data_IF_249891189111
#
_entry.id   IF_249891189111
#
_cell.length_a   1.000
_cell.length_b   1.000
_cell.length_c   1.000
_cell.angle_alpha   90.00
_cell.angle_beta   90.00
_cell.angle_gamma   90.00
#
_symmetry.space_group_name_H-M   'P 1'
#
loop_
_entity.id
_entity.type
_entity.pdbx_description
1 polymer ?
#
# COMPACT_ATOMS: atom_id res chain seq x y z
N UNK A 1 20.40 -0.55 -6.92
CA UNK A 1 19.04 -1.84 -6.30
C UNK A 1 17.72 -1.43 -6.52
N UNK A 2 16.64 -2.09 -6.91
CA UNK A 2 15.85 -1.06 -7.48
C UNK A 2 14.48 -1.14 -5.85
N UNK A 3 14.21 -0.11 -5.22
CA UNK A 3 13.30 -0.59 -3.94
C UNK A 3 12.23 -1.17 -4.13
N UNK A 4 11.80 -1.77 -3.45
CA UNK A 4 10.66 -2.34 -3.49
C UNK A 4 9.51 -1.66 -2.47
N UNK A 5 8.04 -1.49 -2.83
CA UNK A 5 7.09 -0.69 -1.85
C UNK A 5 5.73 -1.89 -1.50
N UNK A 6 5.32 -1.67 -0.33
CA UNK A 6 4.73 -2.65 0.30
C UNK A 6 3.19 -1.87 0.40
N UNK A 7 2.24 -1.80 -0.24
CA UNK A 7 1.16 -0.58 -0.13
C UNK A 7 0.11 -1.50 0.73
N UNK A 8 -0.61 -0.51 1.18
CA UNK A 8 -2.30 -1.23 1.87
C UNK A 8 -3.27 -0.33 1.29
N UNK A 9 -4.15 -0.09 0.69
CA UNK A 9 -5.11 0.10 -0.15
C UNK A 9 -6.42 0.00 0.71
N UNK A 10 -7.02 1.13 0.64
CA UNK A 10 -8.43 0.92 1.96
C UNK A 10 -9.48 1.52 0.88
N UNK A 11 -10.33 0.25 0.91
CA UNK A 11 -11.47 0.67 -0.01
C UNK A 11 -12.88 1.37 0.94
N UNK A 12 -13.88 1.95 -0.01
CA UNK A 12 -15.32 2.57 0.86
C UNK A 12 -15.63 1.63 1.79
N UNK A 13 -15.44 0.24 1.34
CA UNK A 13 -16.07 -0.96 1.64
C UNK A 13 -14.92 -1.02 3.36
N UNK A 14 -14.22 -0.20 3.87
CA UNK A 14 -13.29 -1.09 5.12
C UNK A 14 -12.48 -1.95 4.56
N UNK A 15 -12.49 -2.36 3.15
CA UNK A 15 -11.87 -3.68 3.20
C UNK A 15 -9.99 -3.43 2.98
N UNK A 16 -9.63 -3.81 3.25
CA UNK A 16 -7.29 -3.33 3.46
C UNK A 16 -7.21 -4.57 2.36
N UNK A 17 -6.93 -4.10 1.08
CA UNK A 17 -6.34 -4.98 0.29
C UNK A 17 -4.01 -4.33 0.26
N UNK A 18 -3.61 -5.55 0.78
CA UNK A 18 -1.68 -5.74 0.53
C UNK A 18 -1.50 -6.10 -1.09
N UNK A 19 -0.29 -5.27 -1.26
CA UNK A 19 0.27 -5.68 -1.89
C UNK A 19 1.57 -5.11 -2.29
N UNK A 20 2.08 -5.91 -3.24
CA UNK A 20 3.60 -5.17 -3.21
C UNK A 20 3.85 -4.71 -4.59
N UNK A 21 4.84 -3.38 -4.71
CA UNK A 21 5.46 -3.49 -5.78
C UNK A 21 6.45 -2.51 -6.30
N UNK A 22 7.04 -2.50 -7.69
CA UNK A 22 8.48 -1.35 -7.52
C UNK A 22 8.17 0.27 -8.01
N UNK A 23 6.59 0.03 -8.61
CA UNK A 23 6.23 1.25 -8.83
C UNK A 23 4.72 1.52 -8.06
N UNK A 24 4.69 2.49 -7.04
CA UNK A 24 3.00 2.44 -6.16
C UNK A 24 2.06 3.89 -7.24
N UNK A 25 3.05 4.53 -8.09
CA UNK A 25 2.44 5.77 -8.55
C UNK A 25 1.55 5.21 -9.87
N UNK A 26 2.13 3.91 -10.26
CA UNK A 26 1.91 3.38 -11.96
C UNK A 26 1.15 2.52 -11.82
N UNK A 27 1.15 1.64 -10.64
CA UNK A 27 0.13 0.98 -10.01
C UNK A 27 -1.24 1.85 -9.39
N UNK A 28 -1.01 2.66 -8.65
CA UNK A 28 -2.41 3.85 -8.57
C UNK A 28 -2.73 3.81 -10.06
N UNK A 29 -2.32 4.69 -10.54
CA UNK A 29 -2.81 4.88 -11.65
C UNK A 29 -3.78 3.72 -12.99
N UNK A 30 -3.23 2.45 -12.98
CA UNK A 30 -3.53 0.86 -13.12
C UNK A 30 -4.97 1.17 -12.91
N UNK A 31 -5.08 1.28 -10.94
CA UNK A 31 -5.98 0.95 -10.34
C UNK A 31 -7.21 2.31 -10.34
N UNK A 32 -6.84 3.04 -10.79
CA UNK A 32 -7.91 4.36 -11.13
C UNK A 32 -8.13 4.53 -12.84
N UNK A 33 -8.24 3.79 -13.08
CA UNK A 33 -8.42 3.42 -14.56
C UNK A 33 -7.64 4.26 -15.53
N UNK A 34 -6.82 5.36 -15.01
CA UNK A 34 -6.01 6.17 -16.23
C UNK A 34 -5.15 5.56 -17.26
N UNK A 35 -4.65 4.37 -16.68
CA UNK A 35 -3.79 3.46 -17.67
C UNK A 35 -4.21 2.20 -17.59
N UNK A 36 -4.13 0.95 -18.85
CA UNK A 36 -4.08 -0.25 -18.54
C UNK A 36 -3.26 -1.18 -18.26
N UNK A 37 -3.77 -2.26 -17.41
CA UNK A 37 -3.15 -3.21 -16.35
C UNK A 37 -3.02 -3.21 -15.14
N UNK A 38 -4.51 -2.43 -14.88
CA UNK A 38 -4.92 -2.54 -12.89
C UNK A 38 -5.51 -3.75 -12.71
N UNK A 39 -5.48 -4.43 -11.69
CA UNK A 39 -6.66 -5.39 -11.23
C UNK A 39 -8.04 -5.81 -11.88
N UNK A 40 -8.29 -6.55 -12.88
CA UNK A 40 -9.68 -6.39 -13.27
C UNK A 40 -10.43 -5.82 -12.05
N UNK A 41 -10.51 -6.79 -10.87
CA UNK A 41 -11.76 -7.04 -9.68
C UNK A 41 -11.52 -5.20 -8.60
N UNK A 42 -10.14 -4.32 -9.51
CA UNK A 42 -10.19 -2.69 -8.78
C UNK A 42 -11.32 -1.53 -9.90
N UNK A 43 -11.40 -2.12 -11.00
CA UNK A 43 -11.73 -1.86 -12.18
C UNK A 43 -13.28 -1.16 -11.74
N UNK A 44 -13.47 0.17 -11.71
CA UNK A 44 -14.48 0.68 -11.46
C UNK A 44 -14.64 0.67 -9.82
N UNK A 45 -14.05 0.72 -8.77
CA UNK A 45 -14.34 0.59 -7.29
C UNK A 45 -13.73 1.39 -7.09
N UNK A 46 -13.79 2.87 -7.50
CA UNK A 46 -13.38 4.24 -6.87
C UNK A 46 -14.87 4.29 -5.48
N UNK A 47 -14.31 4.72 -3.95
CA UNK A 47 -13.03 5.34 -3.84
C UNK A 47 -12.07 4.33 -3.42
N UNK A 48 -10.66 4.32 -3.78
CA UNK A 48 -9.56 3.64 -3.47
C UNK A 48 -8.46 4.49 -3.20
N UNK A 49 -7.76 4.67 -1.75
CA UNK A 49 -7.03 5.33 -0.75
C UNK A 49 -5.68 4.39 -0.46
N UNK A 50 -4.71 4.87 -0.91
CA UNK A 50 -3.67 4.32 -0.05
C UNK A 50 -3.59 4.51 1.42
N UNK A 51 -3.96 4.01 2.22
CA UNK A 51 -4.00 4.08 3.41
C UNK A 51 -2.41 3.75 4.68
N UNK A 52 -1.26 3.07 4.03
CA UNK A 52 -0.21 3.05 4.11
C UNK A 52 0.85 2.64 3.21
N UNK A 53 2.50 2.86 3.31
CA UNK A 53 2.84 2.59 2.10
C UNK A 53 4.60 2.24 2.89
N UNK A 54 5.05 0.85 2.58
CA UNK A 54 6.45 1.16 3.49
C UNK A 54 7.38 0.67 2.00
N UNK A 55 8.23 1.31 1.80
CA UNK A 55 9.98 1.32 0.96
C UNK A 55 10.69 0.34 1.53
N UNK A 56 10.38 -0.82 1.35
CA UNK A 56 12.16 -1.87 1.49
C UNK A 56 13.30 -2.06 0.38
N UNK A 57 14.05 -2.27 0.60
CA UNK A 57 15.33 -2.42 -0.49
C UNK A 57 15.61 -3.94 -1.17
N UNK A 58 14.90 -4.82 -0.81
CA UNK A 58 14.77 -5.85 -1.43
C UNK A 58 13.01 -6.43 -1.33
N UNK A 59 12.75 -7.64 -2.58
CA UNK A 59 11.91 -8.40 -2.81
C UNK A 59 11.42 -9.43 -1.64
N UNK A 60 12.87 -10.12 -0.87
CA UNK A 60 12.36 -10.91 0.36
C UNK A 60 11.70 -10.11 1.19
N UNK A 61 12.07 -8.73 1.32
CA UNK A 61 11.85 -7.77 2.69
C UNK A 61 10.31 -8.12 2.06
N UNK A 62 10.74 -7.64 1.29
CA UNK A 62 8.49 -6.92 0.55
C UNK A 62 7.77 -7.91 0.93
N UNK A 63 7.63 -9.17 0.94
CA UNK A 63 7.23 -10.85 0.64
C UNK A 63 6.92 -11.18 2.23
N UNK A 64 8.20 -11.00 2.71
CA UNK A 64 8.22 -10.51 4.45
C UNK A 64 7.39 -10.20 5.11
N UNK A 65 7.08 -8.76 4.62
CA UNK A 65 6.49 -7.88 5.42
C UNK A 65 5.08 -7.97 5.08
N UNK A 66 4.59 -8.57 3.53
CA UNK A 66 3.25 -8.63 2.99
C UNK A 66 2.58 -10.23 3.49
N UNK A 67 3.44 -10.57 3.67
CA UNK A 67 2.89 -12.31 4.84
C UNK A 67 2.70 -11.82 6.55
N UNK A 68 3.24 -11.13 7.05
CA UNK A 68 2.88 -10.56 8.14
C UNK A 68 1.94 -9.60 8.28
N UNK A 69 1.82 -8.67 7.07
CA UNK A 69 0.80 -7.64 7.32
C UNK A 69 -0.50 -8.55 7.30
N UNK A 70 -0.75 -9.66 6.08
CA UNK A 70 -2.09 -10.42 6.26
C UNK A 70 -2.04 -11.05 7.25
N UNK A 71 -1.04 -12.01 7.68
CA UNK A 71 -1.56 -12.21 9.70
C UNK A 71 -1.82 -11.49 10.31
N UNK A 72 -1.80 -9.90 10.46
CA UNK A 72 -2.57 -9.24 10.96
C UNK A 72 -3.96 -9.17 11.14
N UNK A 73 -4.25 -9.01 12.23
CA UNK A 73 -5.95 -8.84 12.74
C UNK A 73 -6.42 -7.21 12.50
N UNK A 74 -7.12 -6.64 12.12
CA UNK A 74 -7.54 -5.47 11.94
C UNK A 74 -6.84 -4.20 12.96
N UNK A 75 -6.94 -4.47 14.13
CA UNK A 75 -6.47 -3.69 15.16
C UNK A 75 -4.41 -3.34 15.50
N UNK A 76 -4.15 -4.83 15.09
CA UNK A 76 -2.61 -4.39 14.56
C UNK A 76 -2.14 -4.04 13.13
N UNK A 77 -2.98 -4.14 12.34
CA UNK A 77 -3.23 -3.15 11.32
C UNK A 77 -3.08 -1.64 11.22
N UNK A 78 -3.86 -1.04 12.22
CA UNK A 78 -4.03 0.36 12.62
C UNK A 78 -3.06 0.55 13.35
N UNK A 79 -2.30 0.14 14.57
CA UNK A 79 -1.12 0.32 15.51
C UNK A 79 -0.02 0.46 14.50
N UNK A 80 0.28 -0.65 13.38
CA UNK A 80 1.19 0.03 12.59
C UNK A 80 0.67 1.27 11.55
N UNK A 81 -0.58 1.78 11.57
CA UNK A 81 -0.47 2.95 10.73
C UNK A 81 0.07 4.18 11.80
N UNK A 82 -0.36 4.09 13.35
CA UNK A 82 0.19 4.77 14.43
C UNK A 82 1.85 4.70 14.65
N UNK A 83 2.67 4.08 13.71
CA UNK A 83 3.99 3.37 14.28
C UNK A 83 4.21 3.18 15.48
N UNK A 84 3.22 2.34 16.23
CA UNK A 84 3.22 1.42 17.56
C UNK A 84 3.61 0.34 17.41
N UNK A 85 4.02 -0.08 16.54
CA UNK A 85 4.05 -1.70 15.78
C UNK A 85 5.16 -2.05 15.43
N UNK A 86 6.54 -2.94 16.33
CA UNK A 86 7.64 -2.88 15.37
C UNK A 86 7.36 -4.27 13.80
N UNK A 87 8.30 -3.50 12.99
CA UNK A 87 8.30 -4.33 11.85
C UNK A 87 9.14 -4.95 11.70
N UNK A 88 9.06 -6.14 11.32
CA UNK A 88 9.71 -7.52 11.02
C UNK A 88 11.18 -6.93 10.61
N UNK A 89 10.90 -6.16 9.12
CA UNK A 89 11.96 -6.12 8.10
C UNK A 89 12.32 -4.67 8.50
N UNK A 90 13.27 -3.86 8.14
CA UNK A 90 13.82 -2.79 7.90
C UNK A 90 12.98 -2.38 6.73
N UNK A 91 12.07 -1.29 6.89
CA UNK A 91 11.17 -0.66 6.02
C UNK A 91 10.79 0.86 6.31
N UNK A 92 10.97 1.38 5.28
CA UNK A 92 10.82 3.24 5.63
C UNK A 92 9.57 3.47 5.74
N UNK A 93 8.76 3.99 6.26
CA UNK A 93 7.23 4.10 6.06
C UNK A 93 7.30 5.40 5.72
N UNK A 94 6.25 5.83 4.62
CA UNK A 94 5.88 7.08 3.95
C UNK A 94 5.14 7.86 5.10
N UNK A 95 5.55 9.19 5.05
CA UNK A 95 4.20 9.74 5.55
C UNK A 95 2.99 10.07 5.39
N UNK A 96 2.09 10.28 6.34
CA UNK A 96 0.53 9.92 5.92
C UNK A 96 0.57 11.59 4.69
N UNK A 97 0.92 12.78 5.11
CA UNK A 97 1.01 13.50 4.00
C UNK A 97 1.54 13.22 2.62
N UNK A 98 2.53 12.39 2.40
CA UNK A 98 3.48 11.75 1.29
C UNK A 98 1.97 11.30 0.48
N UNK A 99 1.55 10.16 1.25
CA UNK A 99 0.57 9.30 0.99
C UNK A 99 -1.02 10.05 0.42
N UNK A 100 -1.05 11.25 1.20
CA UNK A 100 -2.54 11.87 0.91
C UNK A 100 -1.87 12.73 -0.63
N UNK A 101 -0.67 13.51 -0.75
CA UNK A 101 -0.64 13.99 -2.20
C UNK A 101 -0.76 13.05 -3.48
N UNK A 102 -0.27 11.59 -3.29
CA UNK A 102 -0.64 10.59 -3.80
C UNK A 102 -1.51 10.01 -4.28
N UNK A 103 -2.54 10.14 -3.45
CA UNK A 103 -4.28 10.17 -3.17
C UNK A 103 -4.74 11.26 -4.21
N UNK A 104 -4.63 12.85 -3.85
CA UNK A 104 -4.88 13.87 -4.18
C UNK A 104 -4.33 13.96 -5.63
N UNK A 105 -3.52 13.79 -6.33
CA UNK A 105 -3.17 13.70 -7.77
C UNK A 105 -4.30 13.59 -8.80
N UNK A 106 -5.27 13.46 -8.38
CA UNK A 106 -6.09 13.03 -9.18
C UNK A 106 -6.93 14.85 -9.33
N UNK A 107 -6.45 15.64 -9.58
CA UNK A 107 -7.26 16.54 -10.55
C UNK A 107 -6.28 17.22 -11.93
#
# INVERSE_FOLDING_TARGET
>A
MTPWYVYLLKTASNTLYTGITTDPKRRMRQHSGAIKGGAKALRGKTPLSFYCIFEVSNKSQALRLEAWIKQRNRQAKEALVRAESGLPVPAIRLTNEAIRQMNSTHC
#
